data_IF_569113033554
#
_entry.id   IF_569113033554
#
_cell.length_a   1.000
_cell.length_b   1.000
_cell.length_c   1.000
_cell.angle_alpha   90.00
_cell.angle_beta   90.00
_cell.angle_gamma   90.00
#
_symmetry.space_group_name_H-M   'P 1'
#
loop_
_entity.id
_entity.type
_entity.pdbx_description
1 polymer ?
#
# COMPACT_ATOMS: atom_id res chain seq x y z
N UNK A 1 6.63 10.65 23.33
CA UNK A 1 6.31 11.19 23.04
C UNK A 1 6.34 10.54 21.73
N UNK A 2 6.56 9.83 20.92
CA UNK A 2 6.42 9.59 19.56
C UNK A 2 5.39 9.91 18.73
N UNK A 3 5.40 10.01 17.64
CA UNK A 3 3.59 10.09 16.98
C UNK A 3 3.15 8.76 17.16
N UNK A 4 2.11 8.78 16.71
CA UNK A 4 1.44 7.33 16.87
C UNK A 4 1.34 6.92 15.40
N UNK A 5 0.67 5.77 14.75
CA UNK A 5 1.12 5.68 13.33
C UNK A 5 0.16 6.09 12.35
N UNK A 6 -1.35 6.62 12.96
CA UNK A 6 -1.69 7.53 12.41
C UNK A 6 -1.78 8.79 11.77
N UNK A 7 -0.33 9.38 12.65
CA UNK A 7 -0.27 10.75 12.59
C UNK A 7 0.97 10.48 11.56
N UNK A 8 1.59 9.77 11.05
CA UNK A 8 2.79 9.39 10.16
C UNK A 8 1.84 8.96 8.99
N UNK A 9 1.18 8.33 9.22
CA UNK A 9 0.83 7.14 7.78
C UNK A 9 -0.66 7.75 7.79
N UNK A 10 -1.10 7.08 6.44
CA UNK A 10 -3.08 7.34 6.55
C UNK A 10 -3.68 6.25 5.55
N UNK A 11 -4.69 5.77 6.22
CA UNK A 11 -5.69 4.99 5.53
C UNK A 11 -5.74 5.11 3.75
N UNK A 12 -5.10 3.82 3.50
CA UNK A 12 -5.49 4.68 1.41
C UNK A 12 -3.89 5.05 1.39
N UNK A 13 -2.88 5.17 1.61
CA UNK A 13 -1.71 5.71 1.50
C UNK A 13 -0.60 4.41 1.19
N UNK A 14 -0.63 4.83 -0.55
CA UNK A 14 0.70 3.64 -1.02
C UNK A 14 1.98 3.91 -0.52
N UNK A 15 2.46 2.82 0.41
CA UNK A 15 3.83 2.19 0.77
C UNK A 15 4.31 1.38 -0.15
N UNK A 16 5.78 1.56 -0.06
CA UNK A 16 6.63 0.12 -0.49
C UNK A 16 7.36 -0.52 -0.06
N UNK A 17 7.36 -1.56 0.62
CA UNK A 17 8.35 -2.57 0.90
C UNK A 17 9.73 -1.96 1.03
N UNK A 18 10.76 -2.00 1.77
CA UNK A 18 12.19 -1.56 1.61
C UNK A 18 13.03 -2.99 2.52
N UNK A 19 12.12 -3.84 2.52
CA UNK A 19 13.04 -5.14 3.56
C UNK A 19 12.53 -6.20 3.74
N UNK A 20 13.58 -7.28 3.18
CA UNK A 20 12.99 -8.69 3.00
C UNK A 20 12.31 -9.37 2.14
N UNK A 21 11.72 -10.07 2.03
CA UNK A 21 11.94 -10.79 0.70
C UNK A 21 11.20 -10.27 -0.47
N UNK A 22 9.86 -9.30 0.06
CA UNK A 22 9.05 -8.48 -0.50
C UNK A 22 9.65 -6.97 -1.17
N UNK A 23 10.95 -6.63 -0.46
CA UNK A 23 11.60 -5.63 -0.93
C UNK A 23 11.26 -4.97 -2.20
N UNK A 24 10.42 -4.05 -2.35
CA UNK A 24 9.91 -3.46 -4.11
C UNK A 24 8.67 -3.41 -3.84
N UNK A 25 7.83 -4.32 -2.95
CA UNK A 25 6.49 -5.04 -3.66
C UNK A 25 5.63 -3.36 -2.36
N UNK A 26 4.93 -3.18 -3.84
CA UNK A 26 3.58 -2.19 -2.98
C UNK A 26 2.60 -2.80 -2.26
N UNK A 27 2.09 -1.62 -1.95
CA UNK A 27 1.21 -2.01 -0.84
C UNK A 27 -0.01 -0.55 -0.29
N UNK A 28 -1.35 -0.68 -0.54
CA UNK A 28 -1.76 0.25 0.54
C UNK A 28 -2.18 -0.46 2.49
N UNK A 29 -2.52 0.95 2.38
CA UNK A 29 -2.22 1.12 3.79
C UNK A 29 -4.22 0.91 3.89
N UNK A 30 -4.62 0.11 4.71
CA UNK A 30 -6.04 -0.36 4.74
C UNK A 30 -6.06 -0.30 6.62
N UNK A 31 -5.57 -0.73 7.43
CA UNK A 31 -5.53 0.07 8.70
C UNK A 31 -4.30 -0.48 9.88
N UNK A 32 -4.38 0.13 10.97
CA UNK A 32 -3.42 0.07 11.80
C UNK A 32 -3.65 -1.22 12.51
N UNK A 33 -2.89 -2.45 12.99
CA UNK A 33 -2.59 -3.17 13.69
C UNK A 33 -1.90 -3.20 15.06
N UNK A 34 -2.65 -2.94 16.14
CA UNK A 34 -2.07 -2.15 17.42
C UNK A 34 -1.76 -0.56 17.42
N UNK A 35 -0.46 -0.67 17.24
CA UNK A 35 0.42 0.57 17.78
C UNK A 35 1.19 0.57 16.98
N UNK A 36 2.27 -0.57 16.49
CA UNK A 36 3.30 -0.32 16.09
C UNK A 36 3.33 -1.22 14.67
N UNK A 37 2.27 -1.86 13.66
CA UNK A 37 2.29 -2.08 12.64
C UNK A 37 1.16 -1.78 11.82
N UNK A 38 1.68 -1.81 10.04
CA UNK A 38 0.47 -1.18 9.62
C UNK A 38 0.09 -2.83 8.88
N UNK A 39 -1.73 -2.39 8.61
CA UNK A 39 -2.37 -3.46 7.89
C UNK A 39 -2.36 -3.11 6.39
N UNK A 40 -1.58 -3.96 5.47
CA UNK A 40 -1.30 -3.45 3.93
C UNK A 40 -2.51 -4.36 3.29
N UNK A 41 -2.51 -3.89 2.05
CA UNK A 41 -3.47 -4.62 1.02
C UNK A 41 -2.33 -4.29 -0.38
N UNK A 42 -2.84 -5.43 -0.95
CA UNK A 42 -1.42 -5.47 -2.30
C UNK A 42 -2.39 -6.22 -3.71
N UNK A 43 -3.43 -6.52 -3.80
CA UNK A 43 -4.22 -6.79 -4.71
C UNK A 43 -3.92 -8.14 -5.18
N UNK A 44 -2.85 -9.27 -4.73
CA UNK A 44 -2.72 -10.44 -4.99
C UNK A 44 -2.98 -11.08 -3.60
N UNK A 45 -2.24 -11.03 -2.48
CA UNK A 45 -2.75 -12.15 -1.10
C UNK A 45 -3.43 -11.12 -0.45
N UNK A 46 -3.75 -9.92 -0.12
CA UNK A 46 -4.33 -9.53 0.90
C UNK A 46 -5.24 -8.21 0.58
N UNK A 47 -5.57 -8.07 1.31
CA UNK A 47 -7.05 -6.76 1.50
C UNK A 47 -7.41 -6.64 2.65
N UNK A 48 -8.68 -5.83 2.55
CA UNK A 48 -9.19 -5.28 3.89
C UNK A 48 -9.24 -6.97 4.68
N UNK A 49 -9.94 -7.54 4.39
CA UNK A 49 -10.51 -8.65 5.54
C UNK A 49 -9.27 -9.68 6.11
N UNK A 50 -7.61 -9.57 4.77
CA UNK A 50 -6.87 -10.48 5.53
C UNK A 50 -5.44 -9.45 4.87
N UNK A 51 -5.25 -8.51 5.26
CA UNK A 51 -3.88 -7.56 5.55
C UNK A 51 -3.07 -8.45 5.87
N UNK A 52 -1.75 -7.74 5.37
CA UNK A 52 -0.31 -8.07 5.79
C UNK A 52 -0.07 -7.31 6.55
N UNK A 53 0.48 -7.92 7.76
CA UNK A 53 1.12 -6.70 9.12
C UNK A 53 2.71 -6.31 8.57
N UNK A 54 3.06 -5.39 8.74
CA UNK A 54 4.31 -5.08 8.20
C UNK A 54 4.66 -3.34 9.57
N UNK A 55 6.02 -3.83 9.79
CA UNK A 55 7.05 -2.84 10.69
C UNK A 55 6.93 -1.29 9.77
N UNK A 56 6.23 -0.41 10.18
CA UNK A 56 6.45 0.73 9.16
C UNK A 56 7.96 1.10 9.13
N UNK A 57 8.87 0.45 10.30
CA UNK A 57 10.39 1.11 9.30
C UNK A 57 10.79 0.26 8.28
N UNK A 58 10.35 -0.65 7.64
CA UNK A 58 10.19 -1.39 6.76
C UNK A 58 9.45 -0.88 5.44
N UNK A 59 9.19 -0.02 5.65
CA UNK A 59 8.40 0.78 4.48
C UNK A 59 8.56 1.91 3.99
N UNK A 60 8.68 2.72 2.92
CA UNK A 60 8.89 3.90 2.42
C UNK A 60 7.50 4.56 1.97
N UNK A 61 7.08 5.38 2.81
CA UNK A 61 5.75 5.85 2.32
C UNK A 61 5.93 6.90 0.79
N UNK A 62 4.74 7.37 0.24
CA UNK A 62 4.57 7.97 -0.95
C UNK A 62 3.33 8.71 -0.52
N UNK A 63 2.92 9.64 -1.19
CA UNK A 63 2.02 10.88 -1.44
C UNK A 63 1.33 10.35 -1.89
N UNK A 64 1.11 8.90 -2.63
CA UNK A 64 -0.02 8.55 -3.24
C UNK A 64 -0.89 7.99 -2.11
N UNK A 65 -2.45 8.15 -2.62
CA UNK A 65 -3.38 7.96 -1.70
C UNK A 65 -4.67 7.49 -2.33
N UNK A 66 -5.57 6.52 -1.76
CA UNK A 66 -5.97 6.07 -2.51
C UNK A 66 -7.60 6.44 -1.88
N UNK A 67 -8.43 7.09 -2.31
CA UNK A 67 -9.10 7.25 -2.12
C UNK A 67 -10.61 6.02 -1.68
N UNK A 68 -10.45 5.25 -2.58
CA UNK A 68 -11.99 4.32 -2.52
C UNK A 68 -10.62 3.24 -1.93
N UNK A 69 -9.43 3.49 -1.06
CA UNK A 69 -9.17 2.14 -0.40
C UNK A 69 -9.47 2.43 1.32
N UNK A 70 -9.47 3.77 1.13
CA UNK A 70 -9.41 4.58 2.28
C UNK A 70 -11.17 4.43 2.82
N UNK A 71 -11.98 4.42 1.64
CA UNK A 71 -13.45 4.01 1.98
C UNK A 71 -13.90 2.63 2.45
N UNK A 72 -13.15 1.80 1.84
CA UNK A 72 -13.47 0.75 1.64
C UNK A 72 -13.14 -0.42 3.07
N UNK A 73 -11.52 -0.01 3.61
CA UNK A 73 -11.06 -0.18 4.49
C UNK A 73 -11.95 0.30 5.45
N UNK A 74 -12.59 1.98 5.55
CA UNK A 74 -13.68 2.25 7.23
C UNK A 74 -14.94 1.76 6.78
N UNK A 75 -15.28 1.02 5.91
CA UNK A 75 -16.77 0.29 5.81
C UNK A 75 -16.31 -1.30 6.16
N UNK A 76 -15.09 -1.67 6.57
CA UNK A 76 -14.77 -3.12 6.54
C UNK A 76 -15.10 -4.13 5.21
N UNK A 77 -15.13 -3.48 3.81
CA UNK A 77 -15.16 -4.23 2.66
C UNK A 77 -13.61 -4.35 2.23
N UNK A 78 -13.43 -5.29 1.11
CA UNK A 78 -12.53 -4.87 0.71
C UNK A 78 -12.66 -4.65 -0.22
N UNK A 79 -11.41 -3.80 -0.99
CA UNK A 79 -11.12 -3.28 -1.66
C UNK A 79 -11.31 -3.79 -3.46
N UNK A 80 -11.76 -3.62 -4.67
CA UNK A 80 -11.90 -4.11 -5.73
C UNK A 80 -10.43 -4.61 -6.31
N UNK A 81 -10.08 -5.88 -6.27
CA UNK A 81 -9.14 -5.90 -6.79
C UNK A 81 -8.61 -5.74 -7.96
N UNK A 82 -9.40 -5.27 -8.66
CA UNK A 82 -8.92 -4.55 -10.24
C UNK A 82 -8.42 -2.89 -10.14
N UNK A 83 -9.19 -2.67 -9.12
CA UNK A 83 -8.83 -0.95 -8.86
C UNK A 83 -7.80 -1.01 -8.28
N UNK A 84 -7.27 -2.05 -6.91
CA UNK A 84 -6.36 -1.82 -6.53
C UNK A 84 -5.47 -2.04 -7.44
N UNK A 85 -4.79 -3.24 -8.23
CA UNK A 85 -3.99 -3.27 -8.98
C UNK A 85 -3.81 -2.11 -10.03
N UNK A 86 -4.80 -1.98 -10.42
CA UNK A 86 -4.64 -0.56 -11.58
C UNK A 86 -4.17 0.71 -10.49
N UNK A 87 -4.44 0.56 -9.65
CA UNK A 87 -3.87 1.96 -8.39
C UNK A 87 -2.18 1.38 -8.19
N UNK A 88 -2.00 0.50 -7.72
CA UNK A 88 -0.86 0.13 -7.70
C UNK A 88 0.21 0.06 -9.13
N UNK A 89 0.13 0.01 -10.10
CA UNK A 89 0.71 -0.65 -11.35
C UNK A 89 0.59 1.17 -11.75
N UNK A 90 -0.44 1.97 -11.96
CA UNK A 90 -0.25 3.37 -12.17
C UNK A 90 0.91 3.74 -11.40
N UNK A 91 1.07 3.59 -10.16
CA UNK A 91 2.33 4.26 -9.95
C UNK A 91 4.08 3.34 -10.35
N UNK A 92 3.62 1.96 -10.30
CA UNK A 92 4.18 1.16 -11.10
C UNK A 92 4.96 1.63 -12.39
N UNK A 93 4.02 1.75 -12.74
CA UNK A 93 4.19 2.63 -14.55
C UNK A 93 5.19 3.73 -14.64
N UNK A 94 4.86 4.49 -14.06
CA UNK A 94 5.46 5.65 -13.56
C UNK A 94 6.79 5.80 -13.32
N UNK A 95 6.96 4.71 -12.45
CA UNK A 95 8.52 4.66 -11.99
C UNK A 95 8.80 3.63 -13.20
N UNK A 96 8.68 2.80 -13.99
CA UNK A 96 9.33 1.99 -14.56
C UNK A 96 9.11 2.55 -16.16
N UNK A 97 8.44 3.93 -16.47
CA UNK A 97 8.32 4.15 -17.88
C UNK A 97 9.53 4.49 -18.20
N UNK A 98 10.46 5.41 -17.57
CA UNK A 98 11.74 5.48 -17.93
C UNK A 98 12.79 4.18 -18.45
N UNK A 99 12.61 3.56 -17.58
CA UNK A 99 12.84 2.30 -18.26
C UNK A 99 12.87 1.19 -18.96
N UNK A 100 11.40 1.39 -19.31
CA UNK A 100 10.55 0.26 -19.62
C UNK A 100 10.16 0.97 -20.88
N UNK A 101 9.65 2.23 -21.08
CA UNK A 101 9.25 2.61 -22.24
C UNK A 101 9.58 1.64 -23.38
N UNK A 102 10.55 1.26 -23.66
CA UNK A 102 11.09 0.74 -24.78
C UNK A 102 10.56 -0.84 -24.78
N UNK A 103 10.46 -1.08 -23.63
CA UNK A 103 9.72 -2.45 -23.88
C UNK A 103 8.20 -2.53 -24.08
N UNK A 104 7.76 -1.94 -23.99
CA UNK A 104 6.70 -1.96 -24.24
C UNK A 104 6.36 -2.28 -25.49
N UNK A 105 6.97 -2.72 -26.00
CA UNK A 105 6.63 -2.71 -26.62
C UNK A 105 6.35 -3.04 -27.13
#
# INVERSE_FOLDING_TARGET
MGKSLDDEYRVGQLVISKRGKDAGHRYVIVGFLGEKRLALADADKFNVDRPKSKNPKHVTSTRQVMDEAAACAEAGKNINRGELCRFLEIVCVESKRRGRAANGE
#
